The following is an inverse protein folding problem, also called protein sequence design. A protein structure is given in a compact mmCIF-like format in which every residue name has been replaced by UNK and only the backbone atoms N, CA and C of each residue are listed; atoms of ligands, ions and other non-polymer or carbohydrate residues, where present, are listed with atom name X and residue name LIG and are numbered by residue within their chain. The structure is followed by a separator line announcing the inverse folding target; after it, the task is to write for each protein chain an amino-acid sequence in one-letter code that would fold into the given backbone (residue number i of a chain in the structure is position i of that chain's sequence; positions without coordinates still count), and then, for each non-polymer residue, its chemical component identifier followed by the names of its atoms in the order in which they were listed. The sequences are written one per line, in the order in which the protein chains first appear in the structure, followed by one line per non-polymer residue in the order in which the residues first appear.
data_IF_246345755586
#
_entry.id   IF_246345755586
#
_cell.length_a   1.000
_cell.length_b   1.000
_cell.length_c   1.000
_cell.angle_alpha   90.00
_cell.angle_beta   90.00
_cell.angle_gamma   90.00
#
_symmetry.space_group_name_H-M   'P 1'
#
loop_
_entity.id
_entity.type
_entity.pdbx_description
1 polymer ?
#
# COMPACT_ATOMS: atom_id res chain seq x y z
N UNK A 1 51.25 -52.01 -25.71
CA UNK A 1 50.40 -51.81 -27.20
C UNK A 1 49.37 -50.77 -26.93
N UNK A 2 49.43 -49.66 -27.40
CA UNK A 2 48.15 -48.99 -27.90
C UNK A 2 47.79 -49.30 -28.78
N UNK A 3 46.23 -49.40 -28.63
CA UNK A 3 45.34 -50.16 -29.14
C UNK A 3 44.83 -48.51 -29.80
N UNK A 4 45.76 -48.22 -31.04
CA UNK A 4 45.21 -47.18 -31.96
C UNK A 4 44.00 -47.46 -32.24
N UNK A 5 42.89 -46.27 -32.41
CA UNK A 5 41.39 -46.21 -32.96
C UNK A 5 41.31 -46.23 -34.29
N UNK A 6 39.94 -46.54 -34.39
CA UNK A 6 39.46 -46.20 -35.26
C UNK A 6 40.01 -44.68 -36.35
N UNK A 7 40.22 -44.54 -37.48
CA UNK A 7 40.80 -43.80 -38.44
C UNK A 7 39.39 -42.51 -37.93
N UNK A 8 38.63 -43.17 -38.43
CA UNK A 8 37.55 -41.98 -37.69
C UNK A 8 36.72 -42.48 -36.93
N UNK A 9 36.19 -41.53 -35.77
CA UNK A 9 34.97 -42.00 -34.68
C UNK A 9 34.17 -41.98 -35.41
N UNK A 10 33.21 -43.28 -35.00
CA UNK A 10 31.73 -43.43 -35.38
C UNK A 10 31.03 -42.42 -35.39
N UNK A 11 30.88 -41.85 -34.67
CA UNK A 11 30.12 -40.15 -34.49
C UNK A 11 30.20 -38.88 -35.56
N UNK A 12 31.51 -38.99 -35.72
CA UNK A 12 31.81 -38.25 -36.82
C UNK A 12 31.97 -38.80 -38.04
N UNK A 13 31.90 -40.19 -38.45
CA UNK A 13 31.93 -40.99 -39.85
C UNK A 13 30.28 -40.47 -40.15
N UNK A 14 29.25 -40.45 -39.37
CA UNK A 14 27.60 -40.56 -39.97
C UNK A 14 27.42 -38.89 -40.15
N UNK A 15 27.93 -38.07 -39.21
CA UNK A 15 28.47 -36.45 -39.70
C UNK A 15 28.75 -36.09 -41.01
N UNK A 16 30.07 -36.84 -40.88
CA UNK A 16 30.96 -36.53 -42.57
C UNK A 16 29.86 -36.93 -43.66
N UNK A 17 29.65 -37.74 -43.16
CA UNK A 17 28.59 -38.82 -44.57
C UNK A 17 27.61 -37.76 -45.45
N UNK A 18 27.20 -36.83 -44.36
CA UNK A 18 26.06 -35.69 -45.13
C UNK A 18 26.76 -34.06 -45.00
N UNK A 19 28.01 -34.15 -44.71
CA UNK A 19 28.64 -32.61 -44.62
C UNK A 19 28.92 -32.41 -46.20
N UNK A 20 28.80 -30.65 -46.37
CA UNK A 20 29.22 -30.66 -48.17
C UNK A 20 30.57 -30.71 -48.49
N UNK A 21 31.38 -30.22 -46.95
CA UNK A 21 32.56 -30.08 -47.23
C UNK A 21 33.34 -31.62 -47.50
N UNK A 22 32.93 -32.68 -46.96
CA UNK A 22 33.48 -33.92 -47.15
C UNK A 22 33.28 -34.26 -48.79
N UNK A 23 33.07 -33.85 -49.38
CA UNK A 23 32.35 -34.24 -51.62
C UNK A 23 34.06 -33.75 -51.87
N UNK A 24 34.59 -32.66 -51.55
CA UNK A 24 35.84 -32.17 -51.90
C UNK A 24 37.28 -33.15 -51.72
N UNK A 25 36.96 -34.01 -51.02
CA UNK A 25 37.84 -34.82 -50.43
C UNK A 25 37.22 -35.97 -50.63
N UNK A 26 37.75 -37.18 -51.62
CA UNK A 26 37.76 -37.77 -52.57
C UNK A 26 38.58 -39.16 -51.51
N UNK A 27 39.63 -38.59 -50.92
CA UNK A 27 40.28 -39.73 -49.52
C UNK A 27 39.48 -40.54 -49.06
N UNK A 28 38.70 -39.10 -48.57
CA UNK A 28 37.85 -39.09 -47.22
C UNK A 28 36.81 -39.78 -47.61
N UNK A 29 36.08 -40.08 -48.95
CA UNK A 29 34.83 -40.30 -49.01
C UNK A 29 35.18 -41.49 -49.34
N UNK A 30 36.85 -42.50 -49.81
CA UNK A 30 37.14 -43.80 -49.83
C UNK A 30 36.57 -44.72 -48.89
N UNK A 31 37.59 -43.16 -47.44
CA UNK A 31 37.41 -44.06 -45.93
C UNK A 31 36.02 -44.44 -45.40
N UNK A 32 35.08 -43.22 -45.50
CA UNK A 32 33.95 -43.34 -45.46
C UNK A 32 32.81 -44.14 -46.10
N UNK A 33 33.09 -44.76 -47.49
CA UNK A 33 32.22 -45.87 -48.08
C UNK A 33 32.87 -47.40 -47.93
N UNK A 34 34.18 -47.26 -48.03
CA UNK A 34 34.37 -48.18 -48.32
C UNK A 34 35.06 -49.04 -47.47
N UNK A 35 35.70 -48.23 -45.96
CA UNK A 35 37.20 -48.51 -45.51
C UNK A 35 36.44 -47.47 -44.09
N UNK A 36 34.98 -47.74 -43.50
CA UNK A 36 34.91 -47.32 -42.41
C UNK A 36 35.00 -47.39 -40.86
N UNK A 37 35.43 -48.82 -41.03
CA UNK A 37 36.57 -49.32 -39.64
C UNK A 37 37.94 -48.82 -39.30
N UNK A 38 38.10 -49.12 -40.90
CA UNK A 38 39.36 -48.79 -40.84
C UNK A 38 40.49 -48.23 -39.18
N UNK A 39 41.61 -48.60 -39.17
CA UNK A 39 42.54 -48.02 -37.91
C UNK A 39 43.26 -47.03 -38.70
N UNK A 40 43.79 -46.45 -37.67
CA UNK A 40 44.45 -45.44 -38.13
C UNK A 40 46.28 -45.99 -38.55
N UNK A 41 46.72 -46.98 -37.97
CA UNK A 41 48.05 -47.50 -38.16
C UNK A 41 47.71 -48.87 -39.48
N UNK A 42 46.48 -48.94 -40.20
CA UNK A 42 46.75 -49.60 -41.10
C UNK A 42 45.84 -48.70 -42.97
N UNK A 43 45.62 -47.13 -42.66
CA UNK A 43 46.01 -46.81 -43.58
C UNK A 43 47.02 -46.88 -44.64
N UNK A 44 47.80 -47.24 -43.85
CA UNK A 44 49.14 -47.25 -44.94
C UNK A 44 49.26 -48.73 -46.03
N UNK A 45 48.03 -49.41 -45.49
CA UNK A 45 47.51 -50.64 -46.52
C UNK A 45 47.00 -50.44 -47.62
N UNK A 46 46.16 -49.01 -47.75
CA UNK A 46 45.32 -48.03 -48.93
C UNK A 46 46.16 -47.58 -49.56
N UNK A 47 46.83 -46.63 -48.89
CA UNK A 47 48.05 -45.86 -50.07
C UNK A 47 48.49 -45.28 -49.19
N UNK A 48 49.85 -44.26 -49.49
CA UNK A 48 50.45 -43.33 -48.50
C UNK A 48 49.65 -42.08 -48.84
N UNK A 49 49.29 -41.67 -49.64
CA UNK A 49 48.26 -40.68 -49.70
C UNK A 49 47.20 -40.14 -48.81
N UNK A 50 46.69 -41.52 -48.44
CA UNK A 50 45.28 -41.77 -46.87
C UNK A 50 46.02 -41.49 -45.94
N UNK A 51 47.50 -41.81 -45.43
CA UNK A 51 48.67 -41.61 -44.39
C UNK A 51 48.85 -40.04 -44.63
N UNK A 52 48.86 -39.55 -45.61
CA UNK A 52 49.42 -38.21 -45.67
C UNK A 52 47.84 -37.40 -45.37
N UNK A 53 46.76 -37.55 -46.23
CA UNK A 53 45.80 -36.91 -45.75
C UNK A 53 45.35 -37.00 -44.51
N UNK A 54 45.09 -38.20 -43.67
CA UNK A 54 45.05 -38.32 -41.88
C UNK A 54 45.61 -37.34 -41.08
N UNK A 55 46.83 -37.46 -41.66
CA UNK A 55 47.95 -37.25 -40.85
C UNK A 55 48.14 -35.47 -41.09
N UNK A 56 47.85 -34.79 -42.52
CA UNK A 56 47.60 -33.59 -42.41
C UNK A 56 46.53 -32.34 -42.51
N UNK A 57 45.63 -33.21 -43.00
CA UNK A 57 44.49 -32.48 -43.49
C UNK A 57 43.07 -32.88 -42.98
N UNK A 58 42.59 -34.07 -42.14
CA UNK A 58 41.56 -34.60 -42.06
C UNK A 58 41.15 -33.73 -40.76
N UNK A 59 41.84 -33.49 -39.98
CA UNK A 59 41.79 -32.85 -38.76
C UNK A 59 40.66 -31.44 -39.30
N UNK A 60 41.41 -30.59 -40.39
CA UNK A 60 41.09 -29.35 -40.54
C UNK A 60 39.64 -29.78 -41.25
N UNK A 61 39.82 -30.61 -42.06
CA UNK A 61 38.22 -31.02 -42.41
C UNK A 61 37.15 -31.42 -41.72
N UNK A 62 37.48 -32.16 -40.57
CA UNK A 62 36.10 -32.24 -39.75
C UNK A 62 35.97 -31.19 -39.08
N UNK A 63 36.75 -30.26 -38.63
CA UNK A 63 36.66 -29.43 -37.98
C UNK A 63 35.81 -28.03 -39.30
N UNK A 64 36.24 -27.99 -40.66
CA UNK A 64 34.78 -27.61 -41.26
C UNK A 64 33.80 -28.23 -41.48
N UNK A 65 33.69 -29.32 -41.39
CA UNK A 65 32.53 -30.06 -41.45
C UNK A 65 31.36 -29.67 -40.38
N UNK A 66 31.82 -29.72 -39.41
CA UNK A 66 30.98 -29.07 -38.11
C UNK A 66 30.77 -28.27 -38.46
N UNK A 67 31.43 -27.01 -38.40
CA UNK A 67 30.91 -25.22 -38.90
C UNK A 67 29.68 -25.50 -39.82
N UNK A 68 30.04 -26.47 -40.59
CA UNK A 68 29.03 -26.14 -41.50
C UNK A 68 27.41 -26.32 -40.80
N UNK A 69 27.27 -27.20 -39.31
CA UNK A 69 26.36 -26.97 -38.62
C UNK A 69 26.17 -25.87 -37.46
N UNK A 70 25.16 -26.01 -37.79
CA UNK A 70 24.68 -24.69 -36.85
C UNK A 70 22.77 -25.37 -36.01
N UNK A 71 22.66 -24.73 -34.96
CA UNK A 71 21.59 -24.60 -34.04
C UNK A 71 20.92 -23.44 -33.25
N UNK A 72 19.55 -23.25 -33.34
CA UNK A 72 18.73 -22.07 -32.31
C UNK A 72 18.55 -22.60 -31.05
N UNK A 73 19.07 -22.23 -30.11
CA UNK A 73 18.75 -22.38 -28.82
C UNK A 73 17.55 -22.04 -28.49
N UNK A 74 16.38 -21.17 -29.09
CA UNK A 74 14.88 -21.07 -28.49
C UNK A 74 13.94 -21.71 -29.53
N UNK A 75 14.72 -22.07 -30.43
CA UNK A 75 13.87 -22.91 -31.39
C UNK A 75 13.52 -24.61 -31.95
N UNK A 76 15.19 -25.08 -31.70
CA UNK A 76 15.71 -26.34 -32.17
C UNK A 76 16.03 -27.07 -30.68
N UNK A 77 15.67 -26.88 -29.75
CA UNK A 77 15.45 -28.13 -28.84
C UNK A 77 14.15 -28.78 -28.14
N UNK A 78 14.40 -30.05 -28.21
CA UNK A 78 12.63 -30.48 -28.09
C UNK A 78 12.44 -31.41 -27.24
N UNK A 79 11.50 -31.74 -26.75
CA UNK A 79 11.05 -32.82 -25.54
C UNK A 79 10.18 -34.34 -26.30
N UNK A 80 10.98 -34.98 -26.40
CA UNK A 80 9.70 -36.17 -26.58
C UNK A 80 9.56 -36.80 -25.59
N UNK A 81 8.20 -37.83 -25.80
CA UNK A 81 7.99 -38.71 -24.89
C UNK A 81 8.60 -39.88 -25.52
N UNK A 82 8.47 -40.65 -24.29
CA UNK A 82 8.68 -42.39 -24.54
C UNK A 82 7.96 -42.61 -25.75
N UNK A 83 6.69 -42.70 -25.34
CA UNK A 83 5.91 -42.88 -26.85
C UNK A 83 6.25 -42.82 -28.06
N UNK A 84 7.14 -41.55 -28.34
CA UNK A 84 7.52 -41.09 -29.71
C UNK A 84 8.40 -41.24 -30.62
N UNK A 85 9.01 -42.63 -29.70
CA UNK A 85 9.73 -43.27 -30.41
C UNK A 85 10.98 -42.70 -31.01
N UNK A 86 11.81 -41.37 -31.12
CA UNK A 86 12.63 -40.76 -31.92
C UNK A 86 13.99 -41.26 -31.19
N UNK A 87 14.61 -41.62 -32.22
CA UNK A 87 16.08 -42.05 -32.04
C UNK A 87 17.30 -40.55 -33.04
N UNK A 88 18.43 -40.59 -32.38
CA UNK A 88 19.44 -39.74 -32.70
C UNK A 88 19.62 -40.04 -33.78
N UNK A 89 19.98 -39.04 -34.90
CA UNK A 89 20.70 -39.17 -36.26
C UNK A 89 21.98 -40.10 -36.14
N UNK A 90 22.80 -39.74 -35.07
CA UNK A 90 24.30 -39.93 -35.09
C UNK A 90 24.51 -41.22 -34.28
N UNK A 91 23.99 -41.60 -33.01
CA UNK A 91 24.21 -42.33 -32.47
C UNK A 91 22.82 -43.93 -32.41
N UNK A 92 21.91 -43.65 -33.26
CA UNK A 92 20.67 -44.28 -32.77
C UNK A 92 19.87 -44.32 -31.47
N UNK A 93 20.68 -44.01 -30.36
CA UNK A 93 20.08 -43.99 -28.91
C UNK A 93 18.47 -43.50 -29.36
N UNK A 94 17.67 -43.82 -28.27
CA UNK A 94 16.25 -43.00 -27.93
C UNK A 94 16.50 -41.70 -27.61
N UNK A 95 16.13 -41.09 -28.12
CA UNK A 95 15.87 -39.52 -27.21
C UNK A 95 14.45 -38.71 -26.67
N UNK A 96 15.02 -38.38 -25.27
CA UNK A 96 13.76 -38.37 -24.34
C UNK A 96 13.86 -36.77 -24.58
N UNK A 97 15.21 -36.03 -24.90
CA UNK A 97 15.22 -34.85 -25.57
C UNK A 97 16.81 -34.86 -26.89
N UNK A 98 16.11 -33.63 -27.64
CA UNK A 98 16.80 -33.45 -28.89
C UNK A 98 17.27 -31.80 -28.69
N UNK A 99 18.44 -31.99 -30.15
CA UNK A 99 19.01 -30.60 -30.18
C UNK A 99 19.02 -30.94 -31.75
N UNK A 100 17.74 -30.21 -32.46
CA UNK A 100 18.03 -30.11 -33.68
C UNK A 100 18.85 -29.10 -34.49
N UNK A 101 20.06 -30.09 -35.33
CA UNK A 101 20.80 -29.31 -36.31
C UNK A 101 20.63 -28.78 -37.62
N UNK A 102 21.34 -27.89 -38.23
CA UNK A 102 21.03 -27.71 -39.35
C UNK A 102 22.06 -27.61 -40.22
N UNK A 103 22.26 -27.92 -41.22
CA UNK A 103 23.35 -27.48 -42.16
C UNK A 103 23.38 -26.32 -42.86
N UNK A 104 24.10 -25.56 -42.51
CA UNK A 104 23.88 -23.92 -43.09
C UNK A 104 23.66 -23.88 -44.19
N UNK A 105 24.66 -24.88 -45.55
CA UNK A 105 24.68 -24.93 -46.79
C UNK A 105 23.65 -25.45 -47.46
N UNK A 106 23.00 -27.19 -47.02
CA UNK A 106 22.42 -28.38 -47.65
C UNK A 106 21.08 -27.74 -46.76
N UNK A 107 20.56 -27.12 -45.61
CA UNK A 107 19.59 -26.70 -45.22
C UNK A 107 18.96 -28.47 -43.83
N UNK A 108 19.62 -29.05 -44.41
CA UNK A 108 19.43 -30.59 -43.83
C UNK A 108 19.16 -30.43 -42.55
N UNK A 109 18.08 -30.67 -41.55
CA UNK A 109 18.22 -30.88 -40.12
C UNK A 109 17.73 -32.35 -39.76
N UNK A 110 18.40 -32.48 -38.74
CA UNK A 110 18.85 -33.79 -37.92
C UNK A 110 18.52 -33.59 -36.23
N UNK A 111 18.06 -34.63 -35.88
CA UNK A 111 17.72 -34.18 -34.08
C UNK A 111 19.00 -35.41 -33.72
N UNK A 112 20.22 -34.64 -32.49
CA UNK A 112 21.01 -35.71 -32.29
C UNK A 112 20.62 -34.96 -30.40
N UNK A 113 21.15 -36.24 -29.80
CA UNK A 113 21.35 -36.22 -28.90
C UNK A 113 21.88 -35.39 -27.76
N UNK A 114 22.09 -35.41 -26.37
CA UNK A 114 23.14 -34.64 -25.76
C UNK A 114 24.71 -34.81 -25.56
N UNK A 115 24.70 -36.05 -25.45
CA UNK A 115 26.03 -36.76 -25.56
C UNK A 115 26.83 -36.51 -27.38
N UNK A 116 25.68 -36.52 -28.05
CA UNK A 116 26.30 -36.18 -29.57
C UNK A 116 26.34 -34.52 -29.73
N UNK A 117 25.84 -33.84 -29.26
CA UNK A 117 25.59 -32.25 -29.15
C UNK A 117 27.19 -31.88 -28.00
N UNK A 118 27.51 -32.71 -27.57
CA UNK A 118 28.62 -31.90 -26.43
C UNK A 118 29.91 -32.65 -27.28
N UNK A 119 29.68 -34.02 -28.25
CA UNK A 119 31.00 -34.67 -28.83
C UNK A 119 31.03 -33.43 -30.47
N UNK A 120 30.16 -32.81 -30.67
CA UNK A 120 30.40 -31.87 -31.84
C UNK A 120 30.53 -30.52 -31.73
N UNK A 121 29.94 -29.93 -30.22
CA UNK A 121 30.24 -28.98 -29.58
C UNK A 121 29.18 -27.96 -30.22
N UNK A 122 27.92 -28.19 -31.20
CA UNK A 122 27.42 -27.09 -31.68
C UNK A 122 26.22 -26.43 -30.75
N UNK A 123 25.70 -26.68 -29.78
CA UNK A 123 25.60 -25.76 -28.37
C UNK A 123 26.04 -26.10 -26.85
N UNK A 124 26.25 -25.01 -26.46
CA UNK A 124 26.81 -25.03 -25.35
C UNK A 124 26.22 -25.66 -24.09
N UNK A 125 26.51 -26.52 -23.06
CA UNK A 125 26.42 -27.55 -21.96
C UNK A 125 25.09 -26.84 -21.28
N UNK A 126 25.85 -25.19 -20.67
CA UNK A 126 24.52 -24.53 -19.96
C UNK A 126 23.85 -24.37 -20.57
N UNK A 127 23.52 -23.80 -21.83
CA UNK A 127 21.88 -23.61 -22.57
C UNK A 127 21.37 -24.56 -22.61
N UNK A 128 21.84 -25.83 -22.90
CA UNK A 128 20.65 -26.79 -22.65
C UNK A 128 19.97 -27.16 -21.52
N UNK A 129 21.01 -27.33 -20.29
CA UNK A 129 20.88 -27.64 -18.91
C UNK A 129 19.66 -26.24 -18.34
N UNK A 130 20.23 -25.30 -18.57
CA UNK A 130 18.53 -23.70 -18.91
C UNK A 130 17.32 -24.11 -19.33
N UNK A 131 17.55 -24.85 -20.72
CA UNK A 131 16.30 -25.00 -21.38
C UNK A 131 15.62 -26.42 -20.84
N UNK A 132 16.36 -27.37 -20.41
CA UNK A 132 15.60 -28.49 -19.49
C UNK A 132 14.80 -28.14 -18.58
N UNK A 133 16.00 -27.10 -17.58
CA UNK A 133 15.31 -26.91 -16.63
C UNK A 133 14.10 -25.85 -16.47
N UNK A 134 13.76 -25.27 -17.49
CA UNK A 134 12.81 -24.27 -17.94
C UNK A 134 11.52 -24.92 -18.31
N UNK A 135 11.63 -25.76 -18.94
CA UNK A 135 10.57 -26.83 -19.05
C UNK A 135 10.07 -27.64 -18.38
N UNK A 136 11.25 -28.21 -17.22
CA UNK A 136 10.36 -28.82 -16.48
C UNK A 136 9.76 -27.99 -15.17
N UNK A 137 10.16 -26.92 -15.20
CA UNK A 137 9.13 -26.10 -14.31
C UNK A 137 8.14 -25.61 -14.95
N UNK A 138 7.95 -25.37 -16.62
CA UNK A 138 6.86 -25.80 -17.20
C UNK A 138 5.83 -26.61 -16.90
N UNK A 139 6.26 -27.95 -16.97
CA UNK A 139 5.61 -29.21 -16.33
C UNK A 139 4.65 -29.54 -15.58
N UNK A 140 6.26 -29.21 -14.30
CA UNK A 140 5.86 -28.89 -12.64
C UNK A 140 4.35 -28.05 -12.36
N UNK A 141 4.19 -26.67 -13.11
CA UNK A 141 3.16 -25.19 -13.46
C UNK A 141 1.92 -26.20 -13.73
N UNK A 142 2.17 -26.88 -14.85
CA UNK A 142 0.54 -27.34 -15.39
C UNK A 142 0.10 -28.45 -15.09
N UNK A 143 1.14 -29.32 -13.75
CA UNK A 143 0.64 -30.59 -12.74
C UNK A 143 -0.47 -29.77 -12.12
N UNK A 144 0.64 -28.45 -11.23
CA UNK A 144 0.15 -27.12 -10.27
C UNK A 144 -1.02 -26.67 -10.42
N UNK A 145 -1.19 -26.76 -11.77
CA UNK A 145 -2.35 -25.68 -12.22
C UNK A 145 -3.59 -26.53 -12.27
N UNK A 146 -3.31 -27.43 -12.63
CA UNK A 146 -4.46 -28.50 -13.05
C UNK A 146 -4.84 -28.97 -11.84
N UNK A 147 -4.07 -29.44 -10.60
CA UNK A 147 -4.50 -29.67 -9.27
C UNK A 147 -5.49 -28.61 -8.40
N UNK A 148 -4.82 -27.45 -8.48
CA UNK A 148 -4.74 -25.78 -7.94
C UNK A 148 -5.36 -25.03 -9.03
N UNK A 149 -6.47 -25.13 -9.67
CA UNK A 149 -6.88 -24.07 -10.48
C UNK A 149 -6.59 -22.77 -10.28
N UNK A 150 -5.56 -21.65 -10.87
CA UNK A 150 -5.60 -20.31 -10.57
C UNK A 150 -4.64 -20.15 -9.48
N UNK A 151 -3.71 -21.19 -8.75
CA UNK A 151 -3.30 -20.72 -7.44
C UNK A 151 -2.32 -19.50 -7.80
N UNK A 152 -1.18 -19.44 -8.89
CA UNK A 152 -0.89 -18.35 -9.40
C UNK A 152 -1.17 -17.16 -9.13
N UNK A 153 -2.67 -17.12 -9.34
CA UNK A 153 -3.61 -15.96 -9.03
C UNK A 153 -3.84 -15.70 -7.69
N UNK A 154 -4.23 -16.47 -7.25
CA UNK A 154 -3.96 -16.65 -5.83
C UNK A 154 -2.91 -15.70 -4.40
N UNK A 155 -2.00 -16.73 -5.04
CA UNK A 155 -0.48 -16.79 -4.49
C UNK A 155 -0.19 -14.91 -4.84
N UNK A 156 -0.61 -14.19 -6.14
CA UNK A 156 -0.04 -12.96 -7.00
C UNK A 156 -1.09 -11.37 -5.82
N UNK A 157 -2.17 -12.30 -5.46
CA UNK A 157 -3.26 -11.18 -4.81
C UNK A 157 -3.31 -12.03 -3.70
N UNK A 158 -2.82 -12.47 -3.41
CA UNK A 158 -3.20 -12.51 -1.63
C UNK A 158 -3.23 -11.59 -0.60
N UNK A 159 -2.11 -11.09 -0.48
CA UNK A 159 -1.74 -9.41 0.22
C UNK A 159 -3.13 -8.36 -0.24
N UNK A 160 -3.83 -8.33 -1.07
CA UNK A 160 -4.65 -7.63 -1.55
C UNK A 160 -6.48 -8.06 -0.56
N UNK A 161 -6.62 -8.71 0.28
CA UNK A 161 -7.58 -9.46 0.60
C UNK A 161 -8.81 -8.28 1.11
N UNK A 162 -8.07 -6.88 1.18
CA UNK A 162 -8.55 -5.90 1.69
C UNK A 162 -8.77 -4.94 0.53
N UNK A 163 -8.59 -4.91 -0.60
CA UNK A 163 -7.89 -3.57 -1.27
C UNK A 163 -9.26 -2.82 -2.03
N UNK A 164 -9.95 -3.40 -1.86
CA UNK A 164 -11.69 -3.26 -2.16
C UNK A 164 -12.28 -2.65 -0.90
N UNK A 165 -12.10 -2.84 0.41
CA UNK A 165 -12.95 -2.46 1.61
C UNK A 165 -12.38 -1.04 1.94
N UNK A 166 -13.62 -0.64 2.09
CA UNK A 166 -13.87 0.54 2.78
C UNK A 166 -13.34 0.86 4.48
N UNK A 167 -13.84 -0.18 5.03
CA UNK A 167 -13.20 -0.34 6.78
C UNK A 167 -11.79 -1.17 6.41
N UNK A 168 -11.25 -0.46 7.71
CA UNK A 168 -9.80 -0.96 7.81
C UNK A 168 -9.51 -2.07 8.28
N UNK A 169 -8.95 -3.10 7.92
CA UNK A 169 -8.97 -4.64 8.72
C UNK A 169 -7.74 -4.76 9.14
N UNK A 170 -7.43 -4.75 10.53
CA UNK A 170 -6.45 -4.84 11.59
C UNK A 170 -5.48 -5.90 11.22
N UNK A 171 -3.91 -6.01 11.37
CA UNK A 171 -3.06 -6.68 11.01
C UNK A 171 -3.57 -8.06 11.79
N UNK A 172 -4.23 -7.90 13.68
CA UNK A 172 -4.51 -9.12 14.03
C UNK A 172 -5.36 -9.92 13.19
N UNK A 173 -6.18 -9.42 12.71
CA UNK A 173 -7.80 -9.89 11.93
C UNK A 173 -7.12 -10.85 10.70
N UNK A 174 -6.01 -10.71 10.14
CA UNK A 174 -6.06 -10.58 8.50
C UNK A 174 -4.18 -11.86 8.96
N UNK A 175 -3.71 -11.62 9.98
CA UNK A 175 -2.08 -12.31 10.16
C UNK A 175 -1.90 -13.72 9.79
N UNK A 176 -2.77 -14.37 10.02
CA UNK A 176 -3.10 -15.69 9.69
C UNK A 176 -3.30 -15.98 8.10
N UNK A 177 -3.99 -15.26 7.82
CA UNK A 177 -4.73 -15.69 6.73
C UNK A 177 -3.42 -15.20 5.70
N UNK A 178 -2.59 -14.36 6.08
CA UNK A 178 -1.43 -13.60 5.46
C UNK A 178 -0.42 -14.37 5.49
N UNK A 179 -0.19 -14.87 6.46
CA UNK A 179 0.66 -16.10 6.93
C UNK A 179 0.42 -17.16 6.09
N UNK A 180 -0.53 -17.77 5.93
CA UNK A 180 -1.18 -18.75 5.42
C UNK A 180 -0.51 -18.64 3.78
N UNK A 181 -1.10 -17.65 3.19
CA UNK A 181 -0.57 -16.96 1.78
C UNK A 181 1.07 -17.23 2.00
N UNK A 182 1.75 -16.44 2.32
CA UNK A 182 3.50 -16.81 2.20
C UNK A 182 3.94 -18.36 2.54
N UNK A 183 3.34 -18.96 2.97
CA UNK A 183 3.70 -20.30 3.52
C UNK A 183 3.18 -21.25 1.98
N UNK A 184 2.52 -20.83 1.67
CA UNK A 184 2.02 -21.30 0.18
C UNK A 184 2.86 -20.86 -1.28
N UNK A 185 3.30 -19.66 -0.98
CA UNK A 185 4.09 -19.39 -1.92
C UNK A 185 5.41 -19.69 -1.96
N UNK A 186 5.82 -19.88 -0.57
CA UNK A 186 7.32 -20.84 -0.12
C UNK A 186 7.08 -22.17 -0.63
N UNK A 187 5.90 -22.89 -0.46
CA UNK A 187 5.67 -24.54 -0.82
C UNK A 187 5.98 -24.27 -2.60
N UNK A 188 4.87 -23.52 -2.96
CA UNK A 188 5.15 -23.12 -4.14
C UNK A 188 6.39 -22.50 -5.53
N UNK A 189 7.27 -22.16 -4.59
CA UNK A 189 8.66 -21.95 -5.28
C UNK A 189 9.69 -23.16 -4.64
N UNK A 190 9.52 -23.39 -3.61
CA UNK A 190 10.05 -25.11 -3.33
C UNK A 190 9.66 -26.26 -4.52
N UNK A 191 8.24 -26.21 -5.06
CA UNK A 191 7.92 -26.90 -5.83
C UNK A 191 8.59 -27.00 -7.52
N UNK A 192 8.93 -25.48 -7.62
CA UNK A 192 9.04 -25.39 -8.66
C UNK A 192 10.12 -25.32 -9.34
N UNK A 193 11.28 -24.97 -8.44
CA UNK A 193 12.65 -24.60 -8.48
C UNK A 193 13.30 -25.34 -7.74
N UNK A 194 13.16 -26.42 -6.93
CA UNK A 194 14.19 -27.51 -6.45
C UNK A 194 14.00 -28.91 -7.19
N UNK A 195 15.26 -29.16 -7.09
CA UNK A 195 15.07 -30.70 -7.27
C UNK A 195 14.66 -31.42 -5.66
N UNK A 196 13.41 -32.09 -6.02
CA UNK A 196 13.36 -33.14 -4.93
C UNK A 196 12.49 -33.86 -5.30
N UNK A 197 12.37 -34.85 -4.52
CA UNK A 197 11.77 -36.37 -4.42
C UNK A 197 10.47 -36.36 -4.76
N UNK A 198 9.82 -37.61 -5.20
CA UNK A 198 8.64 -37.70 -5.69
C UNK A 198 7.81 -37.71 -4.22
N UNK A 199 8.47 -38.30 -3.30
CA UNK A 199 7.86 -38.36 -1.99
C UNK A 199 7.33 -36.82 -1.39
N UNK A 200 8.71 -35.84 -1.59
CA UNK A 200 8.59 -34.11 -1.21
C UNK A 200 7.60 -33.58 -1.86
N UNK A 201 7.88 -33.73 -3.43
CA UNK A 201 6.50 -33.86 -4.18
C UNK A 201 5.04 -33.51 -3.71
N UNK A 202 4.44 -34.52 -3.21
CA UNK A 202 3.46 -35.38 -2.75
C UNK A 202 3.21 -34.58 -1.46
N UNK A 203 4.01 -34.58 -0.77
CA UNK A 203 4.34 -33.62 0.67
C UNK A 203 3.55 -32.11 0.24
N UNK A 204 4.26 -31.48 -0.44
CA UNK A 204 3.72 -30.20 -0.80
C UNK A 204 2.48 -30.24 -1.70
N UNK A 205 2.18 -30.96 -2.04
CA UNK A 205 0.83 -30.54 -2.94
C UNK A 205 -0.16 -31.35 -1.55
N UNK A 206 0.47 -31.96 -0.93
CA UNK A 206 -0.87 -32.37 0.62
C UNK A 206 -1.06 -31.33 0.94
N UNK A 207 0.26 -30.55 1.52
CA UNK A 207 0.43 -29.33 2.47
C UNK A 207 -0.44 -28.25 1.71
N UNK A 208 -0.13 -27.57 0.39
CA UNK A 208 -0.77 -26.66 -0.51
C UNK A 208 -1.91 -26.81 -0.26
N UNK A 209 -3.03 -27.89 -0.22
CA UNK A 209 -4.33 -28.32 -0.46
C UNK A 209 -4.98 -28.29 1.66
N UNK A 210 -3.87 -28.42 2.17
CA UNK A 210 -4.81 -28.47 3.46
C UNK A 210 -4.75 -26.58 3.79
N UNK A 211 -3.46 -25.67 3.08
CA UNK A 211 -3.09 -24.77 3.94
C UNK A 211 -4.62 -24.07 2.37
N UNK A 212 -4.81 -23.96 1.52
CA UNK A 212 -6.05 -23.51 0.88
C UNK A 212 -7.01 -23.84 1.93
N UNK A 213 -7.68 -24.51 2.34
CA UNK A 213 -8.86 -25.17 2.99
C UNK A 213 -8.61 -24.27 4.31
N UNK A 214 -7.85 -23.96 4.98
CA UNK A 214 -7.50 -23.20 6.20
C UNK A 214 -7.91 -21.96 5.60
N UNK A 215 -7.22 -21.52 4.59
CA UNK A 215 -7.34 -20.42 4.38
C UNK A 215 -8.72 -19.40 3.13
N UNK A 216 -9.16 -20.41 3.37
CA UNK A 216 -11.08 -20.02 3.27
C UNK A 216 -11.52 -19.74 4.30
N UNK A 217 -11.60 -20.71 5.86
CA UNK A 217 -11.98 -20.50 6.92
C UNK A 217 -11.35 -18.90 7.40
N UNK A 218 -10.39 -19.04 7.09
CA UNK A 218 -9.74 -17.75 7.90
C UNK A 218 -10.25 -16.46 7.02
N UNK A 219 -10.37 -16.75 5.26
CA UNK A 219 -11.00 -15.46 4.75
C UNK A 219 -12.67 -15.39 5.20
N UNK A 220 -13.43 -16.40 5.63
CA UNK A 220 -14.82 -16.16 6.06
C UNK A 220 -14.79 -15.54 7.65
N UNK A 221 -14.02 -15.78 8.20
CA UNK A 221 -13.66 -14.51 9.49
C UNK A 221 -13.55 -13.54 9.27
N UNK A 222 -12.71 -13.24 8.10
CA UNK A 222 -12.56 -11.82 7.78
C UNK A 222 -13.84 -10.91 6.72
N UNK A 223 -14.27 -11.57 6.20
CA UNK A 223 -15.48 -11.12 5.70
C UNK A 223 -16.57 -10.97 6.67
N UNK A 224 -17.11 -12.39 7.73
CA UNK A 224 -17.91 -11.52 8.61
C UNK A 224 -17.40 -10.34 9.37
N UNK A 225 -15.76 -10.19 9.91
CA UNK A 225 -15.72 -8.96 10.94
C UNK A 225 -16.27 -7.75 10.03
N UNK A 226 -15.87 -7.46 8.56
CA UNK A 226 -16.11 -6.68 7.56
C UNK A 226 -18.00 -6.64 7.51
N UNK A 227 -18.82 -7.43 7.40
CA UNK A 227 -20.19 -7.45 7.25
C UNK A 227 -20.50 -6.66 8.65
N UNK A 228 -20.41 -7.50 10.01
CA UNK A 228 -20.74 -7.20 11.38
C UNK A 228 -20.34 -5.58 11.57
N UNK A 229 -19.10 -5.38 11.24
CA UNK A 229 -18.48 -3.74 11.70
C UNK A 229 -18.53 -2.74 10.53
N UNK A 230 -19.08 -3.18 9.19
CA UNK A 230 -19.68 -2.16 8.20
C UNK A 230 -20.28 -0.93 8.65
N UNK A 231 -20.20 0.50 8.76
CA UNK A 231 -20.49 1.61 9.04
C UNK A 231 -20.75 1.55 10.47
N UNK A 232 -19.97 0.63 10.97
CA UNK A 232 -20.04 1.43 12.83
C UNK A 232 -18.87 2.40 13.28
N UNK A 233 -19.28 3.06 13.85
CA UNK A 233 -18.17 4.47 14.25
C UNK A 233 -17.12 3.79 14.82
N UNK A 234 -16.55 3.14 15.73
CA UNK A 234 -16.18 2.49 16.36
C UNK A 234 -14.57 1.59 15.47
N UNK A 235 -15.07 1.43 14.36
CA UNK A 235 -13.95 0.93 13.09
C UNK A 235 -13.55 1.91 12.30
N UNK A 236 -12.16 2.58 12.08
CA UNK A 236 -11.88 3.08 11.15
C UNK A 236 -12.17 2.85 9.77
N UNK A 237 -12.23 3.39 8.92
CA UNK A 237 -12.18 3.21 7.36
C UNK A 237 -10.63 3.57 7.01
N UNK A 238 -10.29 2.73 6.04
CA UNK A 238 -8.80 2.97 5.20
C UNK A 238 -8.29 4.21 5.39
N UNK A 239 -9.57 5.15 4.76
CA UNK A 239 -8.92 6.70 4.68
C UNK A 239 -8.41 7.24 5.60
N UNK A 240 -9.27 6.85 6.95
CA UNK A 240 -8.81 7.23 8.19
C UNK A 240 -7.40 7.47 8.49
N UNK A 241 -7.18 5.59 8.29
CA UNK A 241 -6.00 5.31 9.00
C UNK A 241 -4.63 5.81 7.64
N UNK A 242 -4.80 5.65 6.29
CA UNK A 242 -3.81 6.45 5.69
C UNK A 242 -3.75 7.83 5.66
N UNK A 243 -4.94 8.59 6.64
CA UNK A 243 -4.76 9.92 6.90
C UNK A 243 -3.55 10.29 7.77
N UNK A 244 -4.10 9.28 9.01
CA UNK A 244 -2.47 9.25 10.04
C UNK A 244 -1.35 8.82 9.69
N UNK A 245 -1.02 7.98 8.60
CA UNK A 245 0.61 7.61 8.18
C UNK A 245 0.94 8.71 7.70
N UNK A 246 -0.13 9.35 6.74
CA UNK A 246 0.89 10.53 6.18
C UNK A 246 1.06 11.64 6.72
N UNK A 247 0.06 12.21 8.02
CA UNK A 247 0.92 13.16 9.08
C UNK A 247 1.82 12.52 9.88
N UNK A 248 2.36 11.24 9.65
CA UNK A 248 3.45 10.68 10.37
C UNK A 248 2.23 10.76 11.91
N UNK A 249 1.63 10.16 12.33
CA UNK A 249 1.12 9.82 13.70
C UNK A 249 1.20 8.06 13.64
N UNK A 250 2.28 7.62 13.51
CA UNK A 250 2.62 6.20 13.39
C UNK A 250 2.31 5.96 14.89
N UNK A 251 2.02 6.33 15.98
CA UNK A 251 1.56 6.06 17.49
C UNK A 251 -0.03 5.58 17.38
N UNK A 252 -0.65 6.84 16.42
CA UNK A 252 -2.14 6.62 16.57
C UNK A 252 -2.68 5.68 15.87
N UNK A 253 -1.48 5.21 14.81
CA UNK A 253 -1.50 3.77 14.03
C UNK A 253 -1.68 2.28 14.61
N UNK A 254 -0.27 2.40 15.59
CA UNK A 254 0.08 1.61 16.82
C UNK A 254 -1.19 0.85 17.72
N UNK A 255 -1.75 2.19 18.10
CA UNK A 255 -2.58 2.38 19.34
C UNK A 255 -4.21 1.49 18.88
N UNK A 256 -4.41 1.95 17.39
CA UNK A 256 -5.41 1.22 16.87
C UNK A 256 -4.98 -0.07 16.61
N UNK A 257 -3.76 -0.69 15.34
CA UNK A 257 -3.87 -2.06 15.73
C UNK A 257 -4.07 -2.88 17.14
N UNK A 258 -2.90 -2.16 18.20
CA UNK A 258 -3.31 -3.25 19.34
C UNK A 258 -4.46 -3.08 19.65
N UNK A 259 -5.63 -1.85 20.25
CA UNK A 259 -6.89 -2.03 20.70
C UNK A 259 -8.07 -2.81 19.33
N UNK A 260 -7.84 -2.95 18.49
CA UNK A 260 -8.91 -3.03 17.16
C UNK A 260 -9.90 -2.57 17.31
N UNK A 261 -10.13 -1.27 18.05
CA UNK A 261 -10.65 -0.30 17.59
C UNK A 261 -10.64 0.94 17.57
N UNK A 262 -11.68 1.90 17.33
CA UNK A 262 -11.38 3.43 18.05
C UNK A 262 -11.38 3.36 19.46
N UNK A 263 -10.35 3.95 19.92
CA UNK A 263 -10.90 4.24 21.49
C UNK A 263 -10.83 5.69 22.16
N UNK A 264 -10.79 6.30 23.48
CA UNK A 264 -11.01 7.81 23.43
C UNK A 264 -9.65 8.22 23.09
N UNK A 265 -8.44 7.47 22.93
CA UNK A 265 -6.62 7.75 22.89
C UNK A 265 -6.82 8.10 21.49
N UNK A 266 -7.43 7.71 20.73
CA UNK A 266 -7.47 7.83 19.22
C UNK A 266 -8.50 8.49 18.58
N UNK A 267 -9.54 8.49 18.90
CA UNK A 267 -10.77 9.45 18.73
C UNK A 267 -10.37 10.92 18.04
N UNK A 268 -9.74 11.47 19.01
CA UNK A 268 -9.25 12.89 18.77
C UNK A 268 -8.40 13.08 17.69
N UNK A 269 -7.14 12.03 17.40
CA UNK A 269 -6.67 12.19 16.17
C UNK A 269 -7.28 12.10 14.49
N UNK A 270 -8.96 11.31 14.92
CA UNK A 270 -9.17 11.23 13.30
C UNK A 270 -10.06 12.74 13.07
N UNK A 271 -9.42 13.35 12.06
CA UNK A 271 -9.37 14.65 11.24
C UNK A 271 -10.39 14.55 10.38
N UNK A 272 -10.94 12.89 9.86
CA UNK A 272 -11.85 12.94 8.78
C UNK A 272 -13.35 14.37 8.96
N UNK A 273 -13.17 14.73 7.47
CA UNK A 273 -14.70 15.36 7.50
C UNK A 273 -15.32 14.36 7.78
N UNK A 274 -15.77 13.77 7.25
CA UNK A 274 -17.14 12.59 6.73
C UNK A 274 -16.98 11.94 8.36
N UNK A 275 -16.36 11.75 9.01
CA UNK A 275 -15.87 10.81 10.07
C UNK A 275 -16.67 11.58 11.08
N UNK A 276 -15.86 12.93 11.17
CA UNK A 276 -16.80 14.18 12.35
C UNK A 276 -18.10 14.33 12.26
N UNK A 277 -18.86 14.43 10.29
CA UNK A 277 -20.65 14.88 10.32
C UNK A 277 -20.93 13.31 11.02
N UNK A 278 -20.25 12.13 10.99
CA UNK A 278 -20.85 10.83 11.50
C UNK A 278 -21.32 10.76 12.83
N UNK A 279 -20.51 11.64 13.66
CA UNK A 279 -20.20 12.43 15.38
C UNK A 279 -21.70 13.34 15.78
N UNK A 280 -21.97 13.42 14.54
CA UNK A 280 -23.24 14.53 14.68
C UNK A 280 -24.46 14.52 15.46
N UNK A 281 -24.82 13.15 14.72
CA UNK A 281 -26.10 12.32 15.58
C UNK A 281 -25.87 11.89 17.12
N UNK A 282 -24.89 10.99 17.26
CA UNK A 282 -24.44 10.56 19.12
C UNK A 282 -24.69 11.65 19.76
N UNK A 283 -23.28 12.97 19.20
CA UNK A 283 -23.14 13.84 19.90
C UNK A 283 -24.52 15.16 20.60
N UNK A 284 -25.32 15.07 19.34
CA UNK A 284 -26.79 16.12 19.67
C UNK A 284 -27.27 15.20 20.78
N UNK A 285 -27.02 13.62 20.82
CA UNK A 285 -27.93 12.85 21.74
C UNK A 285 -27.28 13.43 23.09
N UNK A 286 -26.14 13.40 23.20
CA UNK A 286 -26.02 13.80 24.68
C UNK A 286 -25.65 15.32 25.00
N UNK A 287 -25.81 16.54 23.53
CA UNK A 287 -25.63 17.62 23.92
C UNK A 287 -27.32 18.28 24.24
N UNK A 288 -28.28 17.69 23.74
CA UNK A 288 -29.62 17.73 24.02
C UNK A 288 -30.39 17.70 25.35
N UNK A 289 -29.82 16.75 25.73
CA UNK A 289 -29.87 16.85 27.41
C UNK A 289 -29.28 18.29 28.42
N UNK A 290 -28.58 19.13 27.72
CA UNK A 290 -28.01 20.01 28.23
C UNK A 290 -28.43 21.73 27.24
N UNK A 291 -29.49 21.13 26.44
CA UNK A 291 -30.26 22.33 25.68
C UNK A 291 -29.19 22.80 24.88
N UNK A 292 -28.21 22.37 24.26
CA UNK A 292 -27.44 22.61 23.34
C UNK A 292 -27.74 21.74 21.85
N UNK A 293 -27.74 21.82 21.21
CA UNK A 293 -27.81 21.53 19.46
C UNK A 293 -26.35 21.85 18.71
N UNK A 294 -25.85 21.16 17.81
CA UNK A 294 -25.25 20.94 16.48
C UNK A 294 -25.62 21.73 15.51
N UNK A 295 -25.57 22.67 15.21
CA UNK A 295 -26.29 23.00 14.26
C UNK A 295 -25.53 23.31 12.13
N UNK A 296 -24.38 22.97 12.60
CA UNK A 296 -23.24 22.10 11.58
C UNK A 296 -21.94 22.37 12.16
N UNK A 297 -20.98 21.40 11.18
CA UNK A 297 -19.69 21.04 11.31
C UNK A 297 -19.09 21.74 10.20
N UNK A 298 -17.68 22.42 10.21
CA UNK A 298 -17.01 23.20 9.83
C UNK A 298 -16.00 23.71 10.13
N UNK A 299 -14.99 24.33 8.88
CA UNK A 299 -13.92 24.76 9.36
C UNK A 299 -14.15 26.20 10.17
N UNK A 300 -13.55 26.59 11.22
CA UNK A 300 -13.33 27.85 11.53
C UNK A 300 -11.94 28.13 11.77
N UNK A 301 -10.83 29.00 10.64
CA UNK A 301 -10.18 29.69 10.78
C UNK A 301 -8.94 27.94 10.25
N UNK A 302 -8.55 27.61 11.20
CA UNK A 302 -7.90 26.56 10.58
C UNK A 302 -8.10 25.11 11.18
N UNK A 303 -9.12 25.05 12.25
CA UNK A 303 -9.55 24.54 13.26
C UNK A 303 -10.84 23.64 12.46
N UNK A 304 -11.05 22.20 12.68
CA UNK A 304 -12.34 21.78 12.59
C UNK A 304 -12.87 21.91 13.69
N UNK A 305 -14.28 22.05 13.69
CA UNK A 305 -15.31 21.76 15.10
C UNK A 305 -16.65 21.93 14.33
N UNK A 306 -17.48 22.12 15.94
CA UNK A 306 -18.71 22.07 15.73
C UNK A 306 -19.52 23.29 15.96
N UNK A 307 -20.52 24.03 15.23
CA UNK A 307 -21.17 24.91 15.96
C UNK A 307 -22.51 24.37 16.50
N UNK A 308 -22.22 25.25 17.61
CA UNK A 308 -23.37 25.19 18.79
C UNK A 308 -24.14 25.89 18.75
N UNK A 309 -25.56 25.21 19.28
CA UNK A 309 -26.41 26.61 19.57
C UNK A 309 -27.21 26.22 20.75
N UNK A 310 -27.36 27.07 21.89
CA UNK A 310 -27.86 26.65 23.18
C UNK A 310 -29.40 27.36 22.94
N UNK A 311 -30.53 26.27 23.41
CA UNK A 311 -31.30 26.69 23.32
C UNK A 311 -32.24 28.06 23.74
N UNK A 312 -32.14 28.30 24.72
CA UNK A 312 -31.94 29.83 25.83
C UNK A 312 -31.39 30.65 24.61
N UNK A 313 -30.64 31.32 24.34
CA UNK A 313 -29.61 31.83 23.18
C UNK A 313 -29.32 31.36 22.44
N UNK A 314 -30.52 31.18 21.07
CA UNK A 314 -30.78 30.76 19.78
C UNK A 314 -29.75 31.49 18.35
N UNK A 315 -29.98 32.94 18.83
CA UNK A 315 -29.15 33.53 17.54
C UNK A 315 -27.49 33.96 18.15
N UNK A 316 -27.27 33.44 19.61
CA UNK A 316 -25.40 32.62 19.61
C UNK A 316 -25.26 31.73 19.50
N UNK A 317 -24.15 31.84 18.92
CA UNK A 317 -23.25 30.60 18.26
C UNK A 317 -21.96 30.77 18.59
N UNK A 318 -21.48 29.69 19.22
CA UNK A 318 -20.37 28.78 19.68
C UNK A 318 -19.54 28.16 18.68
N UNK A 319 -18.46 28.21 18.91
CA UNK A 319 -17.66 27.25 17.95
C UNK A 319 -17.05 25.75 18.76
N UNK A 320 -17.00 25.24 18.90
CA UNK A 320 -16.01 23.94 19.80
C UNK A 320 -15.21 23.13 19.00
N UNK A 321 -14.25 23.20 19.30
CA UNK A 321 -13.43 22.28 18.56
C UNK A 321 -13.36 20.75 18.23
N UNK A 322 -13.26 19.97 17.37
CA UNK A 322 -14.02 18.34 16.88
C UNK A 322 -12.94 17.81 18.75
N UNK A 323 -11.50 17.96 18.88
CA UNK A 323 -10.92 17.34 19.66
C UNK A 323 -11.49 17.94 21.28
N UNK A 324 -11.78 18.80 21.45
CA UNK A 324 -12.66 19.51 22.84
C UNK A 324 -13.45 18.76 23.18
N UNK A 325 -14.43 18.42 22.36
CA UNK A 325 -15.45 17.48 22.15
C UNK A 325 -15.68 15.93 22.41
N UNK A 326 -13.95 15.69 21.40
CA UNK A 326 -13.64 14.21 21.43
C UNK A 326 -13.16 14.27 23.41
N UNK A 327 -12.32 15.08 24.03
CA UNK A 327 -11.71 14.68 25.33
C UNK A 327 -13.60 14.76 26.15
N UNK A 328 -14.24 15.66 25.77
CA UNK A 328 -15.61 15.79 26.92
C UNK A 328 -16.13 14.63 26.64
N UNK A 329 -16.59 14.22 25.19
CA UNK A 329 -17.41 12.72 24.78
C UNK A 329 -16.84 11.60 24.68
N UNK A 330 -15.44 11.50 24.59
CA UNK A 330 -14.87 10.22 24.00
C UNK A 330 -15.55 9.14 24.82
N UNK A 331 -15.50 8.67 25.95
CA UNK A 331 -16.21 8.19 26.72
C UNK A 331 -17.25 7.23 26.27
N UNK A 332 -18.36 8.15 25.94
CA UNK A 332 -19.67 8.19 25.71
C UNK A 332 -19.66 7.53 23.85
N UNK A 333 -18.35 8.02 23.14
CA UNK A 333 -18.86 7.75 21.81
C UNK A 333 -17.94 6.51 21.96
N UNK A 334 -17.06 6.22 22.53
CA UNK A 334 -16.38 4.31 22.18
C UNK A 334 -17.35 3.73 23.10
N UNK A 335 -18.24 3.98 23.64
CA UNK A 335 -18.70 3.12 24.19
C UNK A 335 -18.01 1.90 25.68
N UNK A 336 -17.15 3.07 25.97
CA UNK A 336 -16.31 2.66 26.80
C UNK A 336 -17.56 3.34 28.48
N UNK A 337 -17.92 2.38 28.80
CA UNK A 337 -18.99 2.65 30.20
C UNK A 337 -18.09 2.45 31.90
N UNK A 338 -17.06 1.74 31.35
CA UNK A 338 -16.77 1.50 32.60
C UNK A 338 -15.37 2.23 33.62
N UNK A 339 -15.62 3.50 32.79
CA UNK A 339 -15.02 4.42 33.96
C UNK A 339 -16.15 5.63 34.35
N UNK A 340 -16.40 5.98 35.39
CA UNK A 340 -17.55 7.09 35.80
C UNK A 340 -16.66 7.77 35.14
N UNK A 341 -17.50 8.62 34.15
CA UNK A 341 -16.81 9.83 33.92
C UNK A 341 -17.93 10.79 34.48
N UNK A 342 -17.05 11.48 35.01
CA UNK A 342 -17.90 13.16 35.25
C UNK A 342 -18.98 13.15 34.24
N UNK A 343 -20.11 13.74 34.55
CA UNK A 343 -21.05 14.10 34.03
C UNK A 343 -20.61 15.44 33.48
N UNK A 344 -20.72 16.02 32.17
CA UNK A 344 -20.21 16.78 31.30
C UNK A 344 -21.55 17.92 31.36
N UNK A 345 -21.36 18.92 32.07
CA UNK A 345 -21.74 20.19 32.06
C UNK A 345 -21.85 21.40 30.82
N UNK A 346 -23.24 21.82 30.87
CA UNK A 346 -23.17 23.53 29.98
C UNK A 346 -21.96 24.24 30.07
N UNK A 347 -21.50 24.38 31.74
CA UNK A 347 -20.59 25.30 31.60
C UNK A 347 -19.17 24.60 31.17
N UNK A 348 -19.14 23.32 31.05
CA UNK A 348 -17.90 22.81 30.65
C UNK A 348 -17.97 22.76 28.88
N UNK A 349 -18.70 22.64 28.08
CA UNK A 349 -18.96 22.66 26.76
C UNK A 349 -18.75 24.31 26.31
N UNK A 350 -19.16 25.19 27.25
CA UNK A 350 -19.16 27.05 27.38
C UNK A 350 -17.50 26.82 27.11
N UNK A 351 -16.85 26.33 27.83
CA UNK A 351 -15.94 27.06 28.61
C UNK A 351 -14.87 26.53 27.73
N UNK A 352 -15.05 25.08 27.03
CA UNK A 352 -14.20 25.01 25.69
C UNK A 352 -14.90 25.39 24.22
N UNK A 353 -15.83 26.10 24.46
CA UNK A 353 -16.00 26.80 23.20
C UNK A 353 -15.12 28.71 22.83
N UNK A 354 -15.32 28.74 21.88
CA UNK A 354 -15.56 30.33 21.31
C UNK A 354 -16.59 31.04 20.82
N UNK A 355 -16.68 32.26 21.21
CA UNK A 355 -17.45 33.35 20.31
C UNK A 355 -16.86 33.44 18.99
N UNK A 356 -17.85 32.83 18.20
CA UNK A 356 -17.32 33.48 16.59
C UNK A 356 -17.84 34.24 15.46
N UNK A 357 -19.54 34.74 16.03
CA UNK A 357 -19.96 35.78 14.81
C UNK A 357 -19.92 36.79 15.76
N UNK A 358 -20.31 38.34 15.24
CA UNK A 358 -20.16 39.81 15.68
C UNK A 358 -21.78 40.07 16.29
N UNK A 359 -22.77 39.08 15.91
CA UNK A 359 -23.59 39.41 16.88
C UNK A 359 -23.37 38.72 18.23
N UNK A 360 -23.25 37.70 18.55
CA UNK A 360 -22.70 37.34 19.92
C UNK A 360 -21.97 38.07 20.91
N UNK A 361 -20.72 38.65 19.87
CA UNK A 361 -19.52 39.61 20.58
C UNK A 361 -20.59 40.88 20.80
N UNK A 362 -21.24 41.56 20.15
CA UNK A 362 -22.31 42.87 20.23
C UNK A 362 -22.97 42.44 21.27
N UNK A 363 -23.91 41.42 21.50
CA UNK A 363 -24.98 41.53 22.17
C UNK A 363 -24.57 41.24 24.04
N UNK A 364 -23.13 40.57 23.57
CA UNK A 364 -22.70 40.27 25.05
C UNK A 364 -22.02 41.60 25.56
N UNK A 365 -21.38 42.54 24.82
CA UNK A 365 -21.40 44.21 25.61
C UNK A 365 -22.06 44.31 25.69
N UNK A 366 -24.09 44.51 25.10
CA UNK A 366 -25.25 45.23 25.29
C UNK A 366 -24.89 44.81 26.67
N UNK A 367 -24.99 42.97 27.26
CA UNK A 367 -25.51 42.48 28.14
C UNK A 367 -24.62 43.29 29.21
N UNK A 368 -22.97 43.39 28.90
CA UNK A 368 -22.23 44.26 29.94
C UNK A 368 -23.20 45.73 30.29
N UNK A 369 -23.03 46.18 29.04
CA UNK A 369 -23.48 47.47 29.47
C UNK A 369 -24.55 47.77 30.27
N UNK A 370 -25.77 46.61 30.18
CA UNK A 370 -27.08 46.75 31.24
C UNK A 370 -26.64 46.25 32.20
N UNK A 371 -25.31 45.53 32.55
CA UNK A 371 -24.68 45.05 34.64
C UNK A 371 -24.25 46.02 34.69
N UNK A 372 -23.27 47.35 34.23
CA UNK A 372 -22.56 47.97 34.78
C UNK A 372 -23.71 49.60 34.76
N UNK A 373 -24.96 49.45 34.15
CA UNK A 373 -25.77 50.93 33.98
C UNK A 373 -26.23 50.87 35.34
N UNK A 374 -26.93 49.71 36.02
CA UNK A 374 -27.05 49.63 37.52
C UNK A 374 -26.35 50.34 38.44
N UNK A 375 -25.27 50.43 37.72
CA UNK A 375 -24.07 51.30 38.61
C UNK A 375 -23.74 52.81 38.25
N UNK A 376 -24.34 53.32 37.67
CA UNK A 376 -24.71 54.60 37.47
C UNK A 376 -23.33 54.44 35.66
N UNK A 377 -23.37 53.71 35.21
CA UNK A 377 -22.10 53.98 34.56
C UNK A 377 -22.78 53.61 32.41
N UNK A 378 -22.82 54.86 32.24
CA UNK A 378 -23.40 54.05 30.82
C UNK A 378 -22.37 53.90 29.43
N UNK A 379 -22.40 52.68 29.06
CA UNK A 379 -21.72 52.26 27.67
C UNK A 379 -22.07 52.41 26.52
N UNK A 380 -21.74 53.06 25.62
CA UNK A 380 -21.87 52.67 24.21
C UNK A 380 -20.59 52.13 23.33
N UNK A 381 -21.10 51.24 22.24
CA UNK A 381 -20.54 50.66 21.84
C UNK A 381 -20.10 51.43 20.12
N UNK A 382 -19.13 50.98 19.65
CA UNK A 382 -19.49 51.94 17.79
C UNK A 382 -18.25 50.78 17.70
N UNK A 383 -18.77 49.61 16.51
CA UNK A 383 -17.86 48.62 16.12
C UNK A 383 -17.46 48.79 14.62
N UNK A 384 -16.47 48.29 14.37
CA UNK A 384 -16.03 48.76 13.38
C UNK A 384 -15.42 47.67 12.42
N UNK A 385 -14.89 46.50 12.68
CA UNK A 385 -14.12 45.15 12.59
C UNK A 385 -14.72 44.10 13.75
N UNK A 386 -14.63 42.71 13.23
CA UNK A 386 -14.70 41.34 14.35
C UNK A 386 -13.42 41.74 15.39
N UNK A 387 -12.39 42.69 15.45
CA UNK A 387 -10.99 42.57 16.02
C UNK A 387 -11.10 43.68 16.55
N UNK A 388 -11.66 45.05 16.51
CA UNK A 388 -11.88 46.22 17.19
C UNK A 388 -13.11 46.45 17.69
N UNK A 389 -13.13 47.36 18.54
CA UNK A 389 -14.59 48.00 19.41
C UNK A 389 -13.91 49.38 19.79
N UNK A 390 -14.47 49.92 19.61
CA UNK A 390 -14.75 51.88 20.63
C UNK A 390 -16.06 51.45 21.45
N UNK A 391 -15.74 51.61 22.26
CA UNK A 391 -16.32 52.12 23.48
C UNK A 391 -16.13 53.68 24.57
N UNK A 392 -17.43 53.84 25.17
CA UNK A 392 -17.49 55.44 25.83
C UNK A 392 -17.87 54.65 27.21
N UNK A 393 -17.70 55.40 27.87
CA UNK A 393 -18.17 55.37 29.62
C UNK A 393 -18.40 56.81 29.99
N UNK A 394 -19.24 56.56 30.56
CA UNK A 394 -20.23 57.84 30.86
C UNK A 394 -20.54 57.42 32.29
N UNK A 395 -19.85 58.28 33.30
CA UNK A 395 -20.81 58.40 34.75
C UNK A 395 -21.96 59.27 34.67
N UNK A 396 -23.38 58.58 35.36
CA UNK A 396 -24.34 59.42 35.04
C UNK A 396 -24.62 60.79 35.72
N UNK A 397 -23.71 60.75 36.56
CA UNK A 397 -23.91 62.37 37.38
C UNK A 397 -22.26 63.29 36.83
N UNK A 398 -21.68 63.06 35.56
CA UNK A 398 -20.19 63.46 35.33
C UNK A 398 -20.84 64.02 33.73
N UNK A 399 -20.36 65.28 33.74
CA UNK A 399 -19.84 65.43 32.45
C UNK A 399 -18.51 64.94 31.40
N UNK A 400 -18.06 64.04 32.51
CA UNK A 400 -16.89 63.71 32.06
C UNK A 400 -16.85 62.08 31.03
N UNK A 401 -16.52 62.49 29.74
CA UNK A 401 -16.76 60.75 29.15
C UNK A 401 -15.04 60.50 29.02
N UNK A 402 -15.02 59.36 28.65
CA UNK A 402 -13.58 58.66 29.00
C UNK A 402 -14.07 57.27 27.57
N UNK A 403 -13.14 57.49 26.56
CA UNK A 403 -12.68 56.61 25.30
C UNK A 403 -11.50 55.73 25.31
N UNK A 404 -12.55 54.53 25.28
CA UNK A 404 -11.68 53.20 25.19
C UNK A 404 -11.58 52.39 23.47
N UNK A 405 -10.38 52.14 23.62
CA UNK A 405 -10.75 51.10 22.31
C UNK A 405 -9.72 50.03 22.71
N UNK A 406 -10.91 48.78 22.33
CA UNK A 406 -10.52 47.36 22.50
C UNK A 406 -9.82 47.39 20.83
N UNK A 407 -8.68 47.04 20.62
CA UNK A 407 -7.72 46.16 19.47
C UNK A 407 -7.84 44.48 19.05
N UNK A 408 -8.19 44.05 20.49
CA UNK A 408 -8.03 42.31 20.27
C UNK A 408 -9.57 41.96 21.16
N UNK A 409 -10.29 41.88 20.66
CA UNK A 409 -11.83 41.42 21.28
C UNK A 409 -11.15 40.05 21.51
N UNK A 410 -10.90 38.96 21.28
CA UNK A 410 -10.01 37.86 21.36
C UNK A 410 -9.53 37.89 23.09
N UNK A 411 -9.34 38.80 23.95
CA UNK A 411 -8.91 38.96 25.04
C UNK A 411 -10.08 38.93 25.94
N UNK A 412 -11.50 39.71 25.42
CA UNK A 412 -12.54 39.31 26.23
C UNK A 412 -13.59 38.17 25.92
N UNK A 413 -13.46 37.91 25.06
CA UNK A 413 -14.08 36.55 24.71
C UNK A 413 -14.89 36.01 25.60
N UNK A 414 -13.82 35.10 26.44
CA UNK A 414 -14.22 34.51 27.84
C UNK A 414 -15.03 35.23 28.39
N UNK A 415 -14.83 36.56 28.68
CA UNK A 415 -15.62 37.40 29.79
C UNK A 415 -17.28 37.18 28.98
N UNK A 416 -17.26 37.37 27.60
CA UNK A 416 -17.90 37.85 27.47
C UNK A 416 -19.29 36.28 26.97
N UNK A 417 -18.58 35.28 27.23
CA UNK A 417 -19.18 34.22 27.31
C UNK A 417 -19.86 33.90 28.27
N UNK A 418 -18.89 34.10 29.20
CA UNK A 418 -19.38 34.07 30.86
C UNK A 418 -20.92 34.42 31.07
N UNK A 419 -20.73 36.00 30.94
CA UNK A 419 -21.67 36.81 30.52
C UNK A 419 -22.92 36.53 29.93
N UNK A 420 -22.78 35.96 28.44
CA UNK A 420 -23.67 36.07 27.92
C UNK A 420 -24.72 34.34 28.52
N UNK A 421 -23.78 33.39 28.50
CA UNK A 421 -24.24 32.15 28.89
C UNK A 421 -23.99 31.59 30.26
N UNK A 422 -23.51 31.84 31.20
CA UNK A 422 -22.99 31.39 32.49
C UNK A 422 -24.45 33.15 33.31
N UNK A 423 -25.26 32.27 34.20
CA UNK A 423 -26.00 33.03 34.59
C UNK A 423 -25.17 33.62 36.17
N UNK A 424 -23.90 33.97 36.40
CA UNK A 424 -22.90 34.35 37.41
C UNK A 424 -23.57 36.21 37.56
N UNK A 425 -24.08 36.43 38.42
CA UNK A 425 -23.98 37.54 39.14
C UNK A 425 -22.68 38.33 38.94
N UNK A 426 -22.07 39.18 38.06
CA UNK A 426 -20.97 39.99 38.06
C UNK A 426 -20.71 41.20 38.37
N UNK A 427 -19.70 41.43 39.28
CA UNK A 427 -19.67 42.78 39.85
C UNK A 427 -19.22 43.44 38.97
N UNK A 428 -19.88 44.64 38.78
CA UNK A 428 -20.11 45.64 37.52
C UNK A 428 -18.29 45.98 37.87
N UNK A 429 -18.04 46.47 38.56
CA UNK A 429 -16.58 47.25 38.96
C UNK A 429 -15.65 46.25 38.59
N UNK A 430 -15.69 44.65 38.75
CA UNK A 430 -14.69 43.62 37.80
C UNK A 430 -14.84 43.87 36.13
N UNK A 431 -15.86 44.03 36.03
CA UNK A 431 -16.19 44.01 34.46
C UNK A 431 -15.47 45.61 33.79
N UNK A 432 -16.27 46.28 34.12
CA UNK A 432 -15.31 47.57 33.82
C UNK A 432 -13.87 47.87 33.98
N UNK A 433 -13.21 47.27 35.06
CA UNK A 433 -11.81 47.11 35.40
C UNK A 433 -11.32 46.25 34.26
N UNK A 434 -12.06 44.83 34.20
CA UNK A 434 -11.54 43.99 32.99
C UNK A 434 -11.56 44.54 31.94
N UNK A 435 -12.65 45.48 31.35
CA UNK A 435 -12.54 45.89 29.85
C UNK A 435 -11.51 47.18 29.81
N UNK A 436 -11.23 47.89 30.77
CA UNK A 436 -10.30 48.85 30.64
C UNK A 436 -8.62 48.47 30.58
N UNK A 437 -8.59 47.58 31.55
CA UNK A 437 -7.28 46.91 31.52
C UNK A 437 -7.40 45.97 29.79
N UNK A 438 -8.09 46.15 29.00
CA UNK A 438 -8.18 45.06 27.93
C UNK A 438 -7.81 46.10 26.46
N UNK A 439 -8.00 47.23 27.24
CA UNK A 439 -8.23 48.31 26.00
C UNK A 439 -7.27 49.55 26.48
N UNK A 440 -7.12 50.16 25.20
CA UNK A 440 -6.14 51.64 24.87
C UNK A 440 -7.40 52.84 25.36
N UNK A 441 -6.82 53.15 26.46
CA UNK A 441 -7.30 54.64 26.54
C UNK A 441 -7.44 55.82 25.23
N UNK A 442 -7.87 56.35 24.76
CA UNK A 442 -8.15 56.90 23.74
C UNK A 442 -8.71 58.70 24.09
N UNK A 443 -7.74 59.75 23.56
CA UNK A 443 -8.00 60.94 23.41
C UNK A 443 -9.41 61.61 23.21
N UNK A 444 -10.16 62.21 23.66
CA UNK A 444 -11.37 62.48 22.96
C UNK A 444 -11.50 63.27 21.76
N UNK A 445 -10.66 63.52 21.08
CA UNK A 445 -10.52 63.84 19.74
C UNK A 445 -10.03 63.22 18.96
N UNK A 446 -9.02 62.00 19.40
CA UNK A 446 -8.60 60.61 18.37
C UNK A 446 -10.05 59.94 18.56
N UNK A 447 -10.55 59.93 19.16
CA UNK A 447 -12.68 58.79 19.26
C UNK A 447 -12.89 59.52 18.23
N UNK A 448 -13.63 60.67 18.31
CA UNK A 448 -14.35 61.32 17.59
C UNK A 448 -14.10 60.97 16.15
N UNK A 449 -12.84 61.36 15.70
CA UNK A 449 -12.17 61.00 14.39
C UNK A 449 -12.71 59.36 14.12
N UNK A 450 -11.92 58.36 14.79
CA UNK A 450 -12.11 57.52 14.45
C UNK A 450 -13.58 57.10 14.56
N UNK A 451 -14.51 57.20 14.88
CA UNK A 451 -15.71 57.01 15.03
C UNK A 451 -16.84 57.72 13.91
N UNK A 452 -16.08 58.94 13.74
CA UNK A 452 -16.45 59.74 11.88
C UNK A 452 -16.30 58.96 11.12
N UNK A 453 -14.72 58.30 11.04
CA UNK A 453 -14.11 57.08 9.70
C UNK A 453 -15.17 56.54 9.85
N UNK A 454 -15.57 55.53 11.12
CA UNK A 454 -16.32 54.08 10.59
C UNK A 454 -17.74 54.38 10.49
N UNK A 455 -18.07 55.11 10.54
CA UNK A 455 -19.36 55.33 10.27
C UNK A 455 -19.96 56.19 9.12
N UNK A 456 -18.86 56.16 8.38
CA UNK A 456 -18.78 56.04 6.58
C UNK A 456 -18.47 55.51 5.93
#
# INVERSE_FOLDING_TARGET
MMLLGKAIHEKDLRLLKICNVTKDYPILIDVIENHPDIHLEDLKELSDEHVRFFDNMYSTVRIQAFREWTGSIKEDIKIYKESDNKVCYICNHTLKFACTIHNKITGEKIDIGRDCNKHFGIYEEKDIEDILRQQQKLVKRDKLDKKFPGLMNIIKNWRNIDINEELYIFYSIKERYLYIGEKIAELNKEYLEKNITITREDEILKDIEVLLIESKIEKEKINKFIKENKGSMLFPTKKMVDSLKANGDDTGVEELEKNGIITVETLHRFRDEEFCKRLIVPLNNELSKLNIKISSFKRHNRDLGYYLILERKEDCKLFCKYEDLCVLYGNKLTDNDNNLSEEVTENDIIKESELIDEYSIEYGLQMIGNIVYDKGIELEEYFHSYEDVIWKVKKKDSKKVEYYLLTKIKSIKNILKEVLFISKKYDSNILIRYLKNSSKKLYNGDARDLIRMRNK
#
